data_IF_150326709765
#
_entry.id   IF_150326709765
#
_cell.length_a   1.000
_cell.length_b   1.000
_cell.length_c   1.000
_cell.angle_alpha   90.00
_cell.angle_beta   90.00
_cell.angle_gamma   90.00
#
_symmetry.space_group_name_H-M   'P 1'
#
loop_
_entity.id
_entity.type
_entity.pdbx_description
1 polymer ?
#
# COMPACT_ATOMS: atom_id res chain seq x y z
N UNK A 1 -11.47 -3.57 24.09
CA UNK A 1 -12.56 -3.64 23.73
C UNK A 1 -12.35 -2.57 22.60
N UNK A 2 -12.24 -0.95 23.10
CA UNK A 2 -12.12 0.35 22.66
C UNK A 2 -10.67 0.31 21.52
N UNK A 3 -9.91 -0.77 21.35
CA UNK A 3 -8.89 -0.57 20.02
C UNK A 3 -9.26 -1.16 18.64
N UNK A 4 -10.11 -1.83 18.74
CA UNK A 4 -10.54 -2.94 17.81
C UNK A 4 -11.47 -2.12 16.75
N UNK A 5 -11.94 -0.88 17.35
CA UNK A 5 -13.15 -0.17 16.42
C UNK A 5 -12.73 0.90 15.68
N UNK A 6 -11.29 1.22 16.02
CA UNK A 6 -10.37 2.30 15.27
C UNK A 6 -9.83 1.66 14.07
N UNK A 7 -9.38 0.47 14.64
CA UNK A 7 -8.75 -0.21 13.78
C UNK A 7 -9.60 -0.35 12.41
N UNK A 8 -10.76 -1.11 12.59
CA UNK A 8 -11.50 -1.31 11.19
C UNK A 8 -12.08 0.09 10.86
N UNK A 9 -12.26 1.07 10.95
CA UNK A 9 -12.59 2.70 10.70
C UNK A 9 -11.72 2.76 9.97
N UNK A 10 -10.52 2.51 10.76
CA UNK A 10 -9.55 3.12 9.41
C UNK A 10 -9.04 2.79 8.42
N UNK A 11 -9.16 0.85 8.70
CA UNK A 11 -9.42 -0.05 7.56
C UNK A 11 -10.21 0.21 6.66
N UNK A 12 -11.42 0.71 6.80
CA UNK A 12 -12.40 0.51 5.83
C UNK A 12 -12.46 2.25 4.98
N UNK A 13 -11.74 3.08 5.97
CA UNK A 13 -11.55 4.41 5.14
C UNK A 13 -10.25 4.14 3.96
N UNK A 14 -9.40 3.61 4.73
CA UNK A 14 -8.27 3.61 3.59
C UNK A 14 -8.70 2.49 2.20
N UNK A 15 -9.46 1.81 2.78
CA UNK A 15 -9.91 0.90 1.34
C UNK A 15 -11.05 1.49 0.56
N UNK A 16 -11.87 2.84 0.90
CA UNK A 16 -12.70 3.28 0.49
C UNK A 16 -11.93 4.10 -0.45
N UNK A 17 -10.73 4.91 0.22
CA UNK A 17 -10.26 6.03 -0.55
C UNK A 17 -9.22 5.09 -1.37
N UNK A 18 -8.63 4.18 -1.72
CA UNK A 18 -7.81 3.38 -2.72
C UNK A 18 -9.30 3.24 -3.78
N UNK A 19 -9.98 2.30 -3.92
CA UNK A 19 -10.51 2.51 -4.63
C UNK A 19 -11.50 3.46 -4.84
N UNK A 20 -11.90 5.12 -4.61
CA UNK A 20 -12.20 6.25 -5.05
C UNK A 20 -10.62 6.64 -6.09
N UNK A 21 -9.75 6.22 -5.86
CA UNK A 21 -8.75 7.00 -6.41
C UNK A 21 -8.76 6.04 -7.59
N UNK A 22 -8.43 4.30 -7.44
CA UNK A 22 -8.50 3.96 -8.58
C UNK A 22 -9.70 4.01 -9.74
N UNK A 23 -10.65 4.25 -9.18
CA UNK A 23 -11.94 4.47 -10.28
C UNK A 23 -11.73 5.69 -10.51
N UNK A 24 -10.89 6.63 -10.42
CA UNK A 24 -11.21 8.29 -10.85
C UNK A 24 -10.00 8.27 -11.80
N UNK A 25 -8.95 7.32 -11.63
CA UNK A 25 -8.10 7.66 -12.63
C UNK A 25 -8.17 6.32 -13.47
N UNK A 26 -9.23 5.84 -13.99
CA UNK A 26 -9.13 4.31 -14.19
C UNK A 26 -8.53 3.38 -14.57
N UNK A 27 -7.77 3.08 -13.21
CA UNK A 27 -6.40 2.11 -12.83
C UNK A 27 -6.99 1.38 -12.29
N UNK A 28 -6.06 0.08 -12.29
CA UNK A 28 -6.49 -1.16 -11.08
C UNK A 28 -5.40 -1.49 -10.90
N UNK A 29 -5.21 -2.27 -10.03
CA UNK A 29 -3.78 -2.98 -9.21
C UNK A 29 -4.34 -4.75 -9.13
N UNK A 30 -3.19 -5.10 -9.45
CA UNK A 30 -3.56 -7.08 -9.27
C UNK A 30 -3.74 -7.44 -8.23
N UNK A 31 -4.72 -8.58 -8.28
CA UNK A 31 -5.02 -9.14 -7.44
C UNK A 31 -4.63 -10.31 -6.72
N UNK A 32 -4.55 -11.05 -6.10
CA UNK A 32 -3.94 -12.58 -5.10
C UNK A 32 -4.03 -13.36 -6.49
N UNK A 33 -4.85 -13.49 -7.26
CA UNK A 33 -4.14 -14.24 -8.39
C UNK A 33 -3.82 -13.72 -9.86
N UNK A 34 -2.90 -12.40 -9.62
CA UNK A 34 -2.37 -11.79 -10.62
C UNK A 34 -3.30 -11.08 -11.41
N UNK A 35 -4.32 -10.91 -11.71
CA UNK A 35 -5.80 -10.32 -12.02
C UNK A 35 -6.00 -8.59 -12.21
N UNK A 36 -5.90 -7.83 -12.83
CA UNK A 36 -6.55 -6.77 -12.54
C UNK A 36 -7.26 -6.49 -11.88
N UNK A 37 -7.66 -5.87 -10.52
CA UNK A 37 -8.90 -5.08 -10.25
C UNK A 37 -9.29 -3.91 -9.95
N UNK A 38 -9.87 -3.35 -10.04
CA UNK A 38 -10.41 -2.22 -9.46
C UNK A 38 -11.02 -1.98 -7.65
N UNK A 39 -11.16 -3.16 -7.70
CA UNK A 39 -11.86 -3.14 -6.25
C UNK A 39 -11.29 -3.87 -5.18
N UNK A 40 -10.13 -3.55 -4.91
CA UNK A 40 -8.51 -4.24 -4.10
C UNK A 40 -9.25 -4.43 -2.49
N UNK A 41 -8.90 -5.20 -1.70
CA UNK A 41 -9.31 -5.39 -0.64
C UNK A 41 -7.72 -4.96 0.38
N UNK A 42 -8.23 -3.93 1.26
CA UNK A 42 -6.85 -3.58 2.47
C UNK A 42 -5.76 -4.59 3.07
N UNK A 43 -6.68 -5.77 2.90
CA UNK A 43 -5.89 -6.85 3.69
C UNK A 43 -4.58 -7.25 2.34
N UNK A 44 -5.31 -7.41 0.76
CA UNK A 44 -4.29 -7.96 -0.03
C UNK A 44 -3.55 -6.83 -0.40
N UNK A 45 -3.75 -5.11 -0.21
CA UNK A 45 -2.67 -4.39 0.12
C UNK A 45 -1.62 -4.62 1.13
N UNK A 46 -2.11 -4.89 2.23
CA UNK A 46 -1.19 -5.41 3.01
C UNK A 46 -0.18 -6.57 2.67
N UNK A 47 -0.90 -7.46 2.25
CA UNK A 47 -0.24 -8.27 1.60
C UNK A 47 1.48 -8.48 0.79
N UNK A 48 0.93 -7.33 -0.32
CA UNK A 48 1.94 -7.36 -0.80
C UNK A 48 2.81 -6.34 -0.22
N UNK A 49 2.82 -5.60 0.44
CA UNK A 49 3.76 -4.82 1.56
C UNK A 49 4.71 -5.52 2.41
N UNK A 50 4.24 -6.90 2.50
CA UNK A 50 5.00 -7.64 3.71
C UNK A 50 6.70 -8.04 3.52
N UNK A 51 6.64 -8.45 2.17
CA UNK A 51 8.03 -8.13 1.88
C UNK A 51 9.13 -7.41 1.79
N UNK A 52 8.92 -6.25 2.00
CA UNK A 52 9.57 -5.19 2.43
C UNK A 52 10.61 -4.84 3.49
N UNK A 53 12.12 -4.85 3.55
CA UNK A 53 12.85 -4.93 4.35
C UNK A 53 13.87 -3.87 4.52
N UNK A 54 13.86 -3.19 5.64
CA UNK A 54 14.72 -1.77 5.83
C UNK A 54 15.75 -2.87 5.90
N UNK A 55 17.31 -2.25 5.83
CA UNK A 55 18.42 -2.30 6.05
C UNK A 55 19.26 -1.64 6.02
N UNK A 56 20.71 -1.52 6.75
CA UNK A 56 21.53 -0.31 7.13
C UNK A 56 22.92 -1.16 6.67
N UNK A 57 23.40 -0.43 5.40
CA UNK A 57 24.76 -0.77 5.17
C UNK A 57 25.49 0.50 4.85
N UNK A 58 26.86 0.04 5.54
CA UNK A 58 27.72 1.26 6.10
C UNK A 58 27.02 2.25 6.55
N UNK A 59 26.46 2.00 7.27
CA UNK A 59 25.58 3.17 7.52
C UNK A 59 24.64 4.23 6.91
N UNK A 60 24.32 3.50 6.04
CA UNK A 60 23.19 4.24 5.51
C UNK A 60 21.91 3.21 5.42
N UNK A 61 20.59 3.77 5.65
CA UNK A 61 19.40 3.33 5.29
C UNK A 61 18.70 2.73 4.02
N UNK A 62 18.81 1.44 4.10
CA UNK A 62 18.14 1.30 2.48
C UNK A 62 16.75 0.57 2.44
N UNK A 63 15.87 0.32 1.59
CA UNK A 63 14.41 -0.17 1.53
C UNK A 63 14.98 -1.42 0.28
N UNK A 64 14.78 -2.59 0.71
CA UNK A 64 15.15 -3.96 -0.12
C UNK A 64 13.89 -4.15 -0.42
N UNK A 65 13.72 -4.58 -1.66
CA UNK A 65 12.09 -5.53 -2.10
C UNK A 65 11.17 -5.19 -2.36
N UNK A 66 11.61 -3.41 -2.46
CA UNK A 66 10.78 -2.28 -3.56
C UNK A 66 10.07 -2.88 -4.90
N UNK A 67 9.06 -3.06 -5.36
CA UNK A 67 8.97 -3.55 -6.60
C UNK A 67 8.42 -2.35 -7.30
N UNK A 68 7.89 -2.56 -8.59
CA UNK A 68 7.19 -1.45 -9.34
C UNK A 68 5.75 -1.64 -9.17
N UNK A 69 5.08 -2.68 -8.22
CA UNK A 69 3.64 -2.77 -7.88
C UNK A 69 3.61 -1.89 -7.18
N UNK A 70 4.58 -2.01 -5.71
CA UNK A 70 4.55 -1.11 -4.50
C UNK A 70 4.58 0.30 -5.18
N UNK A 71 5.37 0.32 -5.34
CA UNK A 71 5.40 2.50 -6.33
C UNK A 71 3.75 2.76 -6.73
N UNK A 72 3.63 1.54 -8.15
CA UNK A 72 2.18 2.18 -8.45
C UNK A 72 1.02 1.89 -6.93
N UNK A 73 0.77 0.75 -6.08
CA UNK A 73 -0.17 0.94 -4.81
C UNK A 73 0.79 2.67 -4.20
N UNK A 74 1.34 3.03 -4.03
CA UNK A 74 2.17 3.61 -3.18
C UNK A 74 1.71 5.09 -3.82
N UNK A 75 1.18 5.36 -4.95
CA UNK A 75 1.32 6.38 -5.93
C UNK A 75 -0.38 6.70 -5.43
N UNK A 76 -1.61 5.46 -4.91
CA UNK A 76 -2.65 5.80 -4.63
C UNK A 76 -2.76 5.89 -3.49
N UNK A 77 -2.12 5.12 -1.86
CA UNK A 77 -2.15 6.06 -1.60
C UNK A 77 -1.23 7.41 -0.34
N UNK A 78 -0.37 7.69 -1.26
CA UNK A 78 -0.37 9.40 -1.60
C UNK A 78 0.73 9.69 -1.16
N UNK A 79 1.91 10.72 -0.76
CA UNK A 79 3.02 11.07 -0.26
C UNK A 79 3.34 11.21 1.55
N UNK A 80 2.26 10.44 1.92
CA UNK A 80 2.85 10.67 3.19
C UNK A 80 2.60 8.93 3.61
N UNK A 81 2.32 7.72 2.90
CA UNK A 81 2.70 7.18 2.41
C UNK A 81 4.14 6.64 1.68
N UNK A 82 4.58 7.54 0.85
CA UNK A 82 5.40 7.01 0.50
C UNK A 82 6.94 7.54 1.08
N UNK A 83 6.77 8.81 1.95
CA UNK A 83 7.74 8.35 3.17
C UNK A 83 8.44 7.86 3.98
N UNK A 84 7.48 6.64 4.28
CA UNK A 84 7.77 5.61 5.10
C UNK A 84 8.58 4.48 4.55
N UNK A 85 8.60 4.74 3.34
CA UNK A 85 9.51 4.03 2.29
C UNK A 85 10.64 5.00 1.49
N UNK A 86 10.72 5.68 2.09
CA UNK A 86 11.72 6.68 1.82
C UNK A 86 12.03 7.22 0.26
N UNK A 87 10.88 7.21 -0.20
CA UNK A 87 10.38 7.80 -1.32
C UNK A 87 10.07 8.93 -0.82
N UNK A 88 10.69 10.08 -1.96
CA UNK A 88 10.40 11.64 -1.76
C UNK A 88 9.69 12.09 -3.15
#
# INVERSE_FOLDING_TARGET
>A
LFDDRLCLLVYTLAQRALRQALARTKQTINNQLGKPTATPTMRWVFQCFQSIHLVILGGVEQIVNLTHEHHRILQFLGAPCQKYYLLV
#
